data_IF_865879748334
#
_entry.id   IF_865879748334
#
_cell.length_a   1.000
_cell.length_b   1.000
_cell.length_c   1.000
_cell.angle_alpha   90.00
_cell.angle_beta   90.00
_cell.angle_gamma   90.00
#
_symmetry.space_group_name_H-M   'P 1'
#
loop_
_entity.id
_entity.type
_entity.pdbx_description
1 polymer ?
#
# COMPACT_ATOMS: atom_id res chain seq x y z
N UNK A 1 -21.77 -2.43 10.43
CA UNK A 1 -21.42 -3.81 11.10
C UNK A 1 -20.47 -4.01 10.26
N UNK A 2 -20.85 -4.53 8.83
CA UNK A 2 -19.87 -5.11 7.86
C UNK A 2 -19.02 -4.81 7.56
N UNK A 3 -18.65 -3.92 6.70
CA UNK A 3 -17.40 -2.75 6.87
C UNK A 3 -16.82 -2.39 7.37
N UNK A 4 -17.12 -2.25 9.07
CA UNK A 4 -16.04 -2.64 9.87
C UNK A 4 -15.41 -3.85 10.50
N UNK A 5 -15.95 -5.46 10.15
CA UNK A 5 -15.20 -6.29 9.91
C UNK A 5 -14.37 -6.62 8.84
N UNK A 6 -14.88 -6.34 7.63
CA UNK A 6 -13.71 -6.28 6.39
C UNK A 6 -12.56 -5.21 6.40
N UNK A 7 -12.52 -4.39 7.54
CA UNK A 7 -11.92 -3.13 7.20
C UNK A 7 -10.98 -3.56 8.42
N UNK A 8 -11.35 -4.02 9.47
CA UNK A 8 -10.16 -4.95 10.71
C UNK A 8 -9.18 -5.82 10.05
N UNK A 9 -10.56 -6.86 9.10
CA UNK A 9 -8.93 -7.82 8.20
C UNK A 9 -8.60 -7.43 7.10
N UNK A 10 -8.72 -6.65 6.27
CA UNK A 10 -7.28 -6.03 5.42
C UNK A 10 -6.78 -5.20 5.99
N UNK A 11 -7.00 -4.54 7.51
CA UNK A 11 -5.53 -3.94 7.94
C UNK A 11 -5.02 -5.09 8.58
N UNK A 12 -5.25 -5.99 8.95
CA UNK A 12 -4.34 -7.28 9.55
C UNK A 12 -3.88 -8.07 8.44
N UNK A 13 -4.01 -8.38 7.11
CA UNK A 13 -3.52 -8.94 6.27
C UNK A 13 -2.36 -7.86 5.35
N UNK A 14 -2.82 -6.29 5.49
CA UNK A 14 -1.89 -5.63 5.27
C UNK A 14 -0.52 -5.74 6.17
N UNK A 15 -1.05 -5.31 7.60
CA UNK A 15 0.64 -5.61 8.58
C UNK A 15 1.03 -6.76 8.35
N UNK A 16 0.75 -7.92 7.92
CA UNK A 16 1.36 -9.72 7.44
C UNK A 16 1.84 -9.09 6.57
N UNK A 17 1.35 -8.59 5.22
CA UNK A 17 2.47 -8.20 4.22
C UNK A 17 3.49 -7.66 4.35
N UNK A 18 3.17 -6.36 5.30
CA UNK A 18 4.62 -5.27 5.88
C UNK A 18 5.21 -6.41 6.42
N UNK A 19 5.24 -6.98 7.30
CA UNK A 19 5.90 -7.85 8.41
C UNK A 19 6.60 -8.70 7.00
N UNK A 20 6.18 -9.16 5.70
CA UNK A 20 7.03 -10.03 5.41
C UNK A 20 8.17 -9.33 4.55
N UNK A 21 7.93 -8.16 3.99
CA UNK A 21 8.58 -7.06 3.43
C UNK A 21 9.24 -6.62 4.42
N UNK A 22 9.42 -6.46 5.57
CA UNK A 22 10.50 -6.28 6.62
C UNK A 22 10.89 -7.02 7.22
N UNK A 23 10.71 -8.13 7.18
CA UNK A 23 12.24 -9.69 7.80
C UNK A 23 13.00 -9.82 7.20
N UNK A 24 13.21 -9.35 6.03
CA UNK A 24 14.78 -8.85 5.53
C UNK A 24 15.37 -8.42 6.41
N UNK A 25 15.09 -7.03 6.63
CA UNK A 25 15.67 -5.83 7.36
C UNK A 25 15.53 -6.36 9.33
N UNK A 26 14.37 -6.38 9.82
CA UNK A 26 14.05 -6.92 11.18
C UNK A 26 12.73 -7.48 11.34
N UNK A 27 12.87 -8.47 12.20
CA UNK A 27 11.51 -9.46 12.83
C UNK A 27 11.06 -8.62 13.85
N UNK A 28 9.81 -8.16 13.05
CA UNK A 28 8.59 -7.60 14.19
C UNK A 28 7.67 -8.06 14.41
N UNK A 29 7.36 -8.25 15.36
CA UNK A 29 5.69 -9.12 15.85
C UNK A 29 4.15 -8.02 15.17
N UNK A 30 3.80 -9.14 14.72
CA UNK A 30 2.01 -8.42 14.34
C UNK A 30 1.72 -6.85 15.25
N UNK A 31 1.75 -7.12 16.40
CA UNK A 31 1.09 -6.24 16.88
C UNK A 31 1.39 -4.92 17.11
N UNK A 32 2.69 -4.69 17.04
CA UNK A 32 3.35 -3.37 16.75
C UNK A 32 3.05 -2.70 15.85
N UNK A 33 3.03 -3.63 14.23
CA UNK A 33 2.90 -3.46 13.12
C UNK A 33 1.33 -2.96 12.86
N UNK A 34 0.51 -3.79 13.34
CA UNK A 34 -0.88 -3.50 13.46
C UNK A 34 -1.21 -1.92 14.26
N UNK A 35 -0.53 -1.65 14.94
CA UNK A 35 -0.80 -0.53 15.89
C UNK A 35 -0.46 0.76 14.72
N UNK A 36 1.09 0.42 13.99
CA UNK A 36 1.57 1.46 13.60
C UNK A 36 0.95 1.41 12.21
N UNK A 37 0.29 0.60 11.34
CA UNK A 37 -0.77 1.21 10.53
C UNK A 37 -1.66 1.40 10.76
N UNK A 38 -2.39 1.23 11.71
CA UNK A 38 -3.78 2.30 11.94
C UNK A 38 -3.38 3.51 12.27
N UNK A 39 -2.05 3.96 13.18
CA UNK A 39 -1.60 5.12 13.44
C UNK A 39 -1.50 5.68 11.91
N UNK A 40 -1.03 4.97 10.70
CA UNK A 40 -1.17 5.68 9.34
C UNK A 40 -2.20 5.29 9.00
N UNK A 41 -3.47 5.35 8.96
CA UNK A 41 -4.46 5.42 8.54
C UNK A 41 -4.96 6.70 8.83
N UNK A 42 -5.12 7.02 10.54
CA UNK A 42 -5.69 7.87 11.44
C UNK A 42 -5.03 9.11 10.38
N UNK A 43 -3.61 9.09 10.43
CA UNK A 43 -2.55 10.09 10.08
C UNK A 43 -2.84 10.39 9.04
N UNK A 44 -3.40 9.46 7.66
CA UNK A 44 -3.76 9.77 6.34
C UNK A 44 -4.82 10.29 5.82
N UNK A 45 -5.63 9.90 7.28
CA UNK A 45 -7.13 11.06 7.32
C UNK A 45 -7.55 11.93 7.43
N UNK A 46 -6.01 12.37 8.44
CA UNK A 46 -5.96 13.68 9.36
C UNK A 46 -5.39 14.86 8.44
N UNK A 47 -4.13 13.94 8.11
CA UNK A 47 -2.97 15.13 7.47
C UNK A 47 -3.36 15.64 6.33
N UNK A 48 -2.98 16.26 5.52
CA UNK A 48 -3.12 16.84 4.31
C UNK A 48 -1.65 16.33 3.31
N UNK A 49 -1.57 15.62 2.42
CA UNK A 49 -0.26 15.33 1.43
C UNK A 49 -0.06 13.46 1.77
N UNK A 50 -1.04 12.93 2.25
CA UNK A 50 -0.67 11.39 2.69
C UNK A 50 0.48 10.77 3.83
N UNK A 51 0.37 12.37 4.52
CA UNK A 51 1.83 12.30 5.54
C UNK A 51 1.65 10.64 6.10
N UNK A 52 0.34 10.14 6.50
CA UNK A 52 -0.23 9.17 7.41
C UNK A 52 0.96 8.09 7.35
N UNK A 53 1.78 7.86 6.02
CA UNK A 53 1.90 6.62 5.44
C UNK A 53 3.68 7.24 6.10
N UNK A 54 4.00 8.08 6.22
CA UNK A 54 5.62 8.89 7.15
C UNK A 54 5.41 8.71 8.76
N UNK A 55 4.14 8.70 9.09
CA UNK A 55 3.46 8.69 10.60
C UNK A 55 4.04 6.52 10.94
N UNK A 56 3.44 5.80 9.86
CA UNK A 56 3.02 4.36 9.93
C UNK A 56 4.85 4.25 10.02
N UNK A 57 5.63 4.67 9.09
CA UNK A 57 7.28 4.35 8.81
C UNK A 57 7.59 5.03 10.14
N UNK A 58 7.38 6.28 11.11
CA UNK A 58 7.60 6.40 12.02
C UNK A 58 7.57 5.72 13.29
N UNK A 59 5.97 5.19 13.52
CA UNK A 59 5.66 4.71 14.83
C UNK A 59 6.07 3.33 14.66
N UNK A 60 6.61 2.39 13.56
CA UNK A 60 7.40 1.19 13.72
C UNK A 60 8.96 1.26 13.92
N UNK A 61 9.67 2.61 13.38
CA UNK A 61 10.72 2.47 13.65
C UNK A 61 11.57 2.99 15.18
N UNK A 62 10.16 3.90 15.72
CA UNK A 62 10.26 3.89 17.37
C UNK A 62 10.70 2.85 18.12
N UNK A 63 11.70 2.69 18.93
CA UNK A 63 11.91 2.06 20.13
C UNK A 63 13.11 0.50 18.64
N UNK A 64 13.38 1.00 17.40
CA UNK A 64 13.84 -0.69 16.91
C UNK A 64 15.20 -0.01 16.29
N UNK A 65 15.71 -0.71 15.75
CA UNK A 65 16.94 -0.63 15.27
C UNK A 65 17.07 -0.32 13.38
N UNK A 66 16.19 -0.46 13.64
CA UNK A 66 14.93 0.61 11.92
C UNK A 66 15.23 1.85 11.90
N UNK A 67 15.72 1.77 10.82
CA UNK A 67 15.71 4.20 10.52
C UNK A 67 14.02 4.14 10.26
N UNK A 68 13.68 5.32 10.29
CA UNK A 68 12.36 6.00 9.83
C UNK A 68 12.48 6.21 7.84
N UNK A 69 13.72 6.55 7.61
CA UNK A 69 13.94 6.13 6.27
C UNK A 69 13.57 4.55 5.86
N UNK A 70 14.75 3.85 6.24
CA UNK A 70 14.26 2.86 5.69
C UNK A 70 12.69 1.90 6.29
N UNK A 71 12.14 2.19 6.90
CA UNK A 71 10.77 1.93 6.84
C UNK A 71 10.15 2.22 5.38
N UNK A 72 10.22 4.10 5.95
CA UNK A 72 9.68 4.45 4.33
C UNK A 72 9.50 4.01 2.96
N UNK A 73 11.61 3.76 3.21
CA UNK A 73 11.50 2.63 1.21
C UNK A 73 10.83 1.61 1.82
N UNK A 74 10.91 1.08 2.76
CA UNK A 74 9.50 -0.12 2.13
C UNK A 74 8.56 -0.32 1.78
N UNK A 75 7.81 0.80 2.19
CA UNK A 75 6.13 1.25 2.14
C UNK A 75 6.68 1.88 0.51
N UNK A 76 7.24 3.03 0.04
CA UNK A 76 7.71 3.21 -0.99
C UNK A 76 8.02 2.51 -2.15
N UNK A 77 8.75 1.34 -1.68
CA UNK A 77 9.03 0.26 -2.72
C UNK A 77 8.02 -0.57 -3.01
N UNK A 78 6.99 -1.05 -1.95
CA UNK A 78 5.51 -1.56 -2.04
C UNK A 78 4.34 -0.99 -2.75
N UNK A 79 4.37 0.66 -2.91
CA UNK A 79 3.69 0.95 -4.11
C UNK A 79 4.24 0.93 -4.69
N UNK A 80 5.31 0.74 -5.40
CA UNK A 80 6.22 1.00 -6.63
C UNK A 80 5.28 -0.37 -7.51
N UNK A 81 6.16 -1.10 -6.68
CA UNK A 81 5.25 -3.03 -7.02
C UNK A 81 3.83 -2.72 -6.95
N UNK A 82 2.98 -2.21 -6.39
CA UNK A 82 1.58 -2.73 -6.47
C UNK A 82 1.07 -1.72 -7.79
N UNK A 83 1.73 -0.24 -7.96
CA UNK A 83 1.90 0.47 -9.27
C UNK A 83 1.86 0.34 -10.31
N UNK A 84 3.22 -1.01 -10.86
CA UNK A 84 3.44 -2.00 -11.52
C UNK A 84 2.89 -2.99 -12.19
N UNK A 85 2.74 -4.18 -10.80
CA UNK A 85 1.74 -5.07 -11.25
C UNK A 85 0.35 -4.74 -11.53
N UNK A 86 -0.63 -3.58 -11.01
CA UNK A 86 -1.61 -2.96 -11.60
C UNK A 86 -1.36 -2.67 -13.40
N UNK A 87 -0.12 -2.29 -13.54
CA UNK A 87 -0.02 -2.08 -15.08
C UNK A 87 -0.05 -3.12 -15.88
N UNK A 88 1.18 -4.39 -15.51
CA UNK A 88 1.13 -5.49 -15.92
C UNK A 88 -0.34 -6.11 -16.29
N UNK A 89 -0.85 -5.87 -14.78
CA UNK A 89 -2.26 -6.64 -15.10
C UNK A 89 -3.03 -6.15 -16.13
N UNK A 90 -3.49 -4.69 -16.59
CA UNK A 90 -3.63 -4.29 -17.25
C UNK A 90 -3.19 -4.54 -18.88
N UNK A 91 -2.20 -4.44 -18.71
CA UNK A 91 -1.56 -4.71 -20.12
C UNK A 91 -2.44 -6.35 -20.35
N UNK A 92 -2.22 -7.22 -19.60
CA UNK A 92 -2.35 -8.68 -19.74
C UNK A 92 -3.99 -8.91 -20.62
N UNK A 93 -4.42 -7.84 -19.16
CA UNK A 93 -5.96 -7.87 -19.53
C UNK A 93 -6.36 -7.30 -20.93
N UNK A 94 -5.89 -6.02 -21.91
CA UNK A 94 -6.17 -5.76 -23.04
C UNK A 94 -6.33 -6.53 -23.97
N UNK A 95 -6.15 -7.98 -23.70
CA UNK A 95 -6.59 -8.83 -25.50
C UNK A 95 -8.04 -9.06 -25.00
N UNK A 96 -7.97 -9.50 -23.49
CA UNK A 96 -9.14 -10.09 -23.67
C UNK A 96 -10.92 -9.09 -23.61
N UNK A 97 -10.25 -8.17 -22.99
CA UNK A 97 -11.48 -6.89 -23.56
C UNK A 97 -12.06 -6.67 -24.44
N UNK A 98 -13.77 -6.62 -24.23
CA UNK A 98 -13.83 -6.62 -25.64
C UNK A 98 -13.86 -5.23 -26.17
N UNK A 99 -13.04 -4.61 -27.25
CA UNK A 99 -13.56 -3.41 -27.88
C UNK A 99 -13.86 -2.85 -28.11
N UNK A 100 -15.40 -3.10 -28.00
CA UNK A 100 -16.75 -2.16 -28.41
C UNK A 100 -16.71 -0.67 -27.78
N UNK A 101 -16.35 -0.85 -26.51
CA UNK A 101 -16.75 0.19 -25.71
C UNK A 101 -15.69 1.55 -25.90
N UNK A 102 -16.25 2.91 -26.45
CA UNK A 102 -15.18 3.60 -26.36
C UNK A 102 -14.69 4.21 -25.44
N UNK A 103 -15.24 4.49 -24.87
CA UNK A 103 -14.57 4.33 -23.06
C UNK A 103 -13.54 4.03 -22.39
N UNK A 104 -13.46 2.58 -22.87
CA UNK A 104 -12.04 1.73 -22.68
C UNK A 104 -10.90 2.39 -23.05
N UNK A 105 -11.43 2.93 -24.74
CA UNK A 105 -10.25 2.88 -25.34
C UNK A 105 -9.79 4.50 -25.13
N UNK A 106 -10.65 5.41 -24.47
CA UNK A 106 -10.27 6.49 -24.44
C UNK A 106 -9.20 6.59 -22.97
N UNK A 107 -9.92 5.35 -22.05
CA UNK A 107 -9.09 5.26 -21.08
C UNK A 107 -7.60 4.52 -20.94
N UNK A 108 -7.85 4.00 -21.92
CA UNK A 108 -6.71 3.20 -22.55
C UNK A 108 -5.34 4.38 -22.95
N UNK A 109 -5.55 5.01 -24.01
CA UNK A 109 -5.00 6.09 -24.48
C UNK A 109 -4.56 7.32 -23.28
N UNK A 110 -5.33 7.69 -22.55
CA UNK A 110 -5.39 8.30 -21.20
C UNK A 110 -3.72 8.27 -20.30
N UNK A 111 -4.33 6.88 -20.00
CA UNK A 111 -3.20 5.85 -19.14
C UNK A 111 -1.83 6.35 -20.09
N UNK A 112 -1.67 5.70 -21.30
CA UNK A 112 -0.52 5.59 -22.02
C UNK A 112 0.34 6.90 -22.24
N UNK A 113 -0.82 8.37 -22.51
CA UNK A 113 -0.46 9.34 -23.14
C UNK A 113 0.20 10.32 -21.78
N UNK A 114 0.25 10.22 -20.65
CA UNK A 114 0.36 11.27 -19.27
C UNK A 114 1.28 10.12 -18.38
#
# INVERSE_FOLDING_TARGET
MLSVILLIISVVIRAKRWQYILKPVEHIPLHPLFSSTMIGYFGNSILFFRLGELLRAYSVSVGRTLTVSQAFGTVMLERIIDAFTVVIILILLLPWIPMQNSVIRLSLIVFIGT
#
